data_IF_378898042246
#
_entry.id   IF_378898042246
#
_cell.length_a   1.000
_cell.length_b   1.000
_cell.length_c   1.000
_cell.angle_alpha   90.00
_cell.angle_beta   90.00
_cell.angle_gamma   90.00
#
_symmetry.space_group_name_H-M   'P 1'
#
loop_
_entity.id
_entity.type
_entity.pdbx_description
1 polymer ?
#
# COMPACT_ATOMS: atom_id res chain seq x y z
N UNK A 1 -17.49 39.48 -47.81
CA UNK A 1 -16.04 39.43 -46.66
C UNK A 1 -17.15 38.83 -45.37
N UNK A 2 -18.25 39.37 -45.41
CA UNK A 2 -18.62 39.12 -44.04
C UNK A 2 -18.87 37.40 -43.53
N UNK A 3 -19.13 36.70 -44.91
CA UNK A 3 -19.74 35.23 -45.26
C UNK A 3 -18.18 34.52 -44.28
N UNK A 4 -17.03 34.67 -45.13
CA UNK A 4 -15.91 34.25 -44.42
C UNK A 4 -15.37 34.11 -43.07
N UNK A 5 -15.90 35.49 -42.14
CA UNK A 5 -15.56 36.16 -40.87
C UNK A 5 -16.83 35.17 -40.19
N UNK A 6 -18.07 34.31 -40.42
CA UNK A 6 -18.78 33.91 -40.11
C UNK A 6 -18.24 32.14 -39.81
N UNK A 7 -17.31 31.77 -40.90
CA UNK A 7 -17.20 30.57 -40.44
C UNK A 7 -15.48 30.29 -39.37
N UNK A 8 -15.12 31.54 -39.94
CA UNK A 8 -13.77 31.40 -38.34
C UNK A 8 -14.48 31.79 -37.24
N UNK A 9 -15.45 32.19 -37.26
CA UNK A 9 -16.23 32.48 -35.35
C UNK A 9 -16.71 31.24 -35.39
N UNK A 10 -17.28 30.49 -36.22
CA UNK A 10 -18.36 29.23 -36.16
C UNK A 10 -16.83 27.85 -35.87
N UNK A 11 -15.53 27.99 -36.61
CA UNK A 11 -14.20 27.14 -36.31
C UNK A 11 -13.61 27.04 -34.93
N UNK A 12 -13.79 28.62 -34.68
CA UNK A 12 -13.17 29.18 -33.20
C UNK A 12 -14.36 28.65 -31.76
N UNK A 13 -15.30 28.90 -32.15
CA UNK A 13 -16.26 28.93 -30.96
C UNK A 13 -15.87 26.70 -30.99
N UNK A 14 -16.19 25.95 -32.21
CA UNK A 14 -16.11 24.63 -31.75
C UNK A 14 -14.53 24.38 -31.39
N UNK A 15 -13.52 24.60 -31.60
CA UNK A 15 -12.45 24.39 -30.88
C UNK A 15 -12.55 24.88 -29.12
N UNK A 16 -13.10 25.92 -28.76
CA UNK A 16 -13.46 25.78 -27.43
C UNK A 16 -14.36 24.68 -26.69
N UNK A 17 -15.53 24.37 -27.72
CA UNK A 17 -16.39 23.59 -27.36
C UNK A 17 -15.90 22.04 -27.27
N UNK A 18 -14.73 21.44 -27.52
CA UNK A 18 -13.94 20.20 -28.07
C UNK A 18 -12.91 20.23 -26.61
N UNK A 19 -12.68 21.21 -26.27
CA UNK A 19 -11.16 21.08 -25.03
C UNK A 19 -12.12 21.18 -23.66
N UNK A 20 -13.52 21.18 -24.08
CA UNK A 20 -14.10 20.90 -22.61
C UNK A 20 -14.60 19.22 -21.90
N UNK A 21 -13.63 18.40 -22.78
CA UNK A 21 -13.70 17.29 -22.38
C UNK A 21 -12.94 16.08 -22.29
N UNK A 22 -12.14 17.56 -21.67
CA UNK A 22 -10.71 16.93 -21.40
C UNK A 22 -10.29 17.09 -19.66
N UNK A 23 -11.86 16.66 -18.79
CA UNK A 23 -11.38 16.99 -17.65
C UNK A 23 -10.76 15.51 -16.91
N UNK A 24 -9.47 15.63 -16.41
CA UNK A 24 -8.24 14.14 -15.88
C UNK A 24 -9.20 14.33 -14.43
N UNK A 25 -9.97 13.17 -14.96
CA UNK A 25 -10.35 11.90 -13.45
C UNK A 25 -9.44 11.64 -12.60
N UNK A 26 -8.19 12.46 -12.60
CA UNK A 26 -7.19 11.84 -12.25
C UNK A 26 -7.37 13.15 -9.97
N UNK A 27 -8.69 13.93 -10.08
CA UNK A 27 -9.10 14.30 -8.67
C UNK A 27 -10.32 14.22 -8.19
N UNK A 28 -10.64 12.81 -8.33
CA UNK A 28 -11.44 12.10 -6.98
C UNK A 28 -10.71 11.63 -5.95
N UNK A 29 -10.24 12.29 -5.13
CA UNK A 29 -9.93 11.87 -3.82
C UNK A 29 -10.82 10.96 -3.19
N UNK A 30 -12.22 11.59 -3.63
CA UNK A 30 -13.10 10.63 -3.18
C UNK A 30 -13.23 8.74 -3.68
N UNK A 31 -12.82 8.99 -5.07
CA UNK A 31 -12.43 7.51 -5.63
C UNK A 31 -11.68 6.82 -5.35
N UNK A 32 -10.82 6.89 -4.15
CA UNK A 32 -9.72 6.24 -3.97
C UNK A 32 -10.22 5.42 -2.73
N UNK A 33 -10.98 5.73 -1.53
CA UNK A 33 -11.99 4.68 -0.96
C UNK A 33 -12.29 3.63 -1.26
N UNK A 34 -11.77 2.57 -1.36
CA UNK A 34 -13.12 1.35 -1.56
C UNK A 34 -14.10 1.18 -1.68
N UNK A 35 -15.05 1.08 -2.52
CA UNK A 35 -16.48 1.26 -2.16
C UNK A 35 -16.65 -0.10 -1.54
N UNK A 36 -17.25 0.00 -0.08
CA UNK A 36 -17.54 -0.70 0.80
C UNK A 36 -18.65 -2.05 0.27
N UNK A 37 -18.63 -1.85 -1.02
CA UNK A 37 -20.35 -2.98 -1.61
C UNK A 37 -19.69 -3.57 -2.27
N UNK A 38 -18.30 -3.06 -2.98
CA UNK A 38 -17.29 -3.74 -3.94
C UNK A 38 -16.31 -5.13 -3.16
N UNK A 39 -16.14 -4.24 -2.12
CA UNK A 39 -15.03 -5.41 -0.92
C UNK A 39 -16.15 -6.03 -0.49
N UNK A 40 -17.22 -6.08 -0.01
CA UNK A 40 -18.43 -6.97 0.83
C UNK A 40 -18.76 -7.95 -1.08
N UNK A 41 -18.55 -7.54 -2.25
CA UNK A 41 -18.99 -8.74 -3.12
C UNK A 41 -17.61 -9.29 -3.51
N UNK A 42 -16.65 -9.27 -3.26
CA UNK A 42 -15.36 -9.90 -3.63
C UNK A 42 -15.15 -10.95 -2.51
N UNK A 43 -15.39 -10.63 -0.91
CA UNK A 43 -15.77 -11.09 0.32
C UNK A 43 -16.66 -12.63 -0.16
N UNK A 44 -17.96 -11.95 -0.52
CA UNK A 44 -18.54 -13.45 -0.45
C UNK A 44 -18.14 -14.02 -1.85
N UNK A 45 -17.79 -13.62 -2.85
CA UNK A 45 -17.05 -14.67 -3.94
C UNK A 45 -15.91 -15.38 -3.52
N UNK A 46 -15.38 -14.86 -2.60
CA UNK A 46 -14.23 -15.62 -1.64
C UNK A 46 -14.27 -17.21 -0.83
N UNK A 47 -15.62 -16.29 -0.03
CA UNK A 47 -16.52 -17.28 0.19
C UNK A 47 -17.09 -18.47 0.11
N UNK A 48 -17.68 -18.10 -1.07
CA UNK A 48 -18.30 -19.26 -2.23
C UNK A 48 -17.15 -20.20 -2.97
N UNK A 49 -16.40 -19.54 -3.12
CA UNK A 49 -15.25 -20.29 -3.58
C UNK A 49 -14.79 -21.24 -2.69
N UNK A 50 -14.45 -21.03 -1.42
CA UNK A 50 -13.64 -21.50 -0.42
C UNK A 50 -14.93 -22.81 -0.05
N UNK A 51 -16.26 -22.27 -0.06
CA UNK A 51 -17.21 -23.32 0.51
C UNK A 51 -17.38 -24.77 -0.24
N UNK A 52 -17.09 -24.23 -1.90
CA UNK A 52 -16.95 -24.79 -3.22
C UNK A 52 -15.77 -25.98 -3.29
N UNK A 53 -14.92 -25.01 -2.75
CA UNK A 53 -13.43 -26.23 -3.27
C UNK A 53 -12.41 -26.65 -1.97
N UNK A 54 -13.03 -25.98 -0.77
CA UNK A 54 -12.04 -26.27 0.18
C UNK A 54 -10.94 -25.57 0.32
N UNK A 55 -10.68 -24.40 -0.32
CA UNK A 55 -8.95 -23.65 -0.46
C UNK A 55 -9.50 -22.46 -0.96
N UNK A 56 -8.64 -21.58 -0.62
CA UNK A 56 -8.62 -20.11 -0.85
C UNK A 56 -8.32 -19.99 -2.22
N UNK A 57 -8.50 -18.56 -2.99
CA UNK A 57 -8.85 -18.23 -4.66
C UNK A 57 -6.87 -17.14 -4.05
N UNK A 58 -6.16 -17.97 -4.01
CA UNK A 58 -4.63 -16.88 -4.10
C UNK A 58 -3.99 -17.68 -5.20
N UNK A 59 -2.79 -16.30 -5.19
CA UNK A 59 -1.68 -16.77 -6.09
C UNK A 59 -0.74 -17.18 -5.14
N UNK A 60 0.49 -17.85 -5.42
CA UNK A 60 1.56 -18.72 -5.10
C UNK A 60 2.03 -17.59 -4.64
N UNK A 61 2.81 -17.81 -3.57
CA UNK A 61 4.25 -16.34 -3.32
C UNK A 61 5.47 -17.29 -2.21
N UNK A 62 6.42 -16.78 -2.68
CA UNK A 62 7.62 -17.27 -1.67
C UNK A 62 7.16 -17.13 -0.27
N UNK A 63 7.75 -18.09 0.73
CA UNK A 63 7.09 -18.37 2.00
C UNK A 63 8.36 -17.23 2.63
N UNK A 64 9.25 -16.42 2.65
CA UNK A 64 9.57 -15.06 2.95
C UNK A 64 8.80 -13.97 2.79
N UNK A 65 7.62 -14.08 2.48
CA UNK A 65 6.89 -12.60 1.84
C UNK A 65 6.40 -12.35 2.93
N UNK A 66 6.47 -10.62 3.26
CA UNK A 66 5.81 -10.06 3.90
C UNK A 66 4.37 -10.68 4.14
N UNK A 67 3.74 -11.07 4.89
CA UNK A 67 2.32 -11.12 5.17
C UNK A 67 1.03 -10.27 5.12
N UNK A 68 1.64 -9.16 4.62
CA UNK A 68 0.44 -7.89 4.10
C UNK A 68 0.68 -7.95 2.50
N UNK A 69 1.54 -8.72 1.94
CA UNK A 69 1.60 -9.09 0.16
C UNK A 69 1.32 -10.74 0.10
N UNK A 70 1.41 -11.24 0.85
CA UNK A 70 1.92 -12.49 1.22
C UNK A 70 0.78 -13.80 0.50
N UNK A 71 -0.70 -13.20 0.24
CA UNK A 71 -2.28 -13.67 -0.05
C UNK A 71 -2.91 -13.03 -1.20
N UNK A 72 -2.27 -12.46 -2.17
CA UNK A 72 -3.13 -11.93 -3.34
C UNK A 72 -3.95 -12.81 -4.07
N UNK A 73 -5.64 -12.58 -3.94
CA UNK A 73 -6.65 -12.94 -4.53
C UNK A 73 -5.80 -12.90 -6.12
N UNK A 74 -6.17 -14.24 -6.57
CA UNK A 74 -6.57 -15.05 -7.94
C UNK A 74 -8.11 -14.83 -8.69
N UNK A 75 -8.25 -13.51 -9.13
CA UNK A 75 -9.24 -13.51 -9.44
C UNK A 75 -9.86 -14.29 -10.77
N UNK A 76 -8.55 -14.95 -11.49
CA UNK A 76 -9.15 -15.97 -12.30
C UNK A 76 -9.56 -17.10 -11.98
N UNK A 77 -9.40 -17.36 -10.64
CA UNK A 77 -10.21 -18.32 -9.88
C UNK A 77 -11.68 -18.13 -9.61
N UNK A 78 -12.02 -17.10 -9.06
CA UNK A 78 -13.53 -16.39 -9.08
C UNK A 78 -14.72 -16.12 -10.24
N UNK A 79 -13.15 -15.54 -11.50
CA UNK A 79 -14.30 -15.11 -12.26
C UNK A 79 -14.47 -16.45 -13.42
N UNK A 80 -16.05 -16.49 -14.46
CA UNK A 80 -17.30 -15.44 -14.13
C UNK A 80 -18.13 -16.34 -13.30
N UNK A 81 -17.49 -17.40 -12.37
CA UNK A 81 -18.58 -18.21 -11.22
C UNK A 81 -18.97 -17.29 -10.35
N UNK A 82 -17.95 -16.76 -9.32
CA UNK A 82 -18.32 -16.13 -8.09
C UNK A 82 -18.47 -15.05 -8.28
N UNK A 83 -17.59 -14.49 -9.29
CA UNK A 83 -17.48 -13.09 -9.75
C UNK A 83 -17.52 -12.32 -10.96
N UNK A 84 -18.24 -11.32 -11.66
CA UNK A 84 -18.68 -11.31 -13.28
C UNK A 84 -17.21 -10.42 -13.39
N UNK A 85 -16.58 -9.78 -12.89
CA UNK A 85 -15.48 -9.08 -13.44
C UNK A 85 -14.37 -8.79 -12.03
N UNK A 86 -13.18 -8.44 -12.16
CA UNK A 86 -12.04 -8.09 -11.13
C UNK A 86 -12.82 -6.66 -10.79
N UNK A 87 -12.89 -6.30 -9.92
CA UNK A 87 -12.90 -4.38 -9.30
C UNK A 87 -12.33 -4.01 -10.32
N UNK A 88 -12.79 -2.69 -10.51
CA UNK A 88 -11.86 -1.40 -11.46
C UNK A 88 -10.68 -0.81 -11.26
N UNK A 89 -10.88 -0.57 -9.45
CA UNK A 89 -9.72 -0.13 -8.62
C UNK A 89 -8.91 -1.29 -8.32
N UNK A 90 -8.93 -2.46 -8.85
CA UNK A 90 -8.00 -3.76 -8.66
C UNK A 90 -6.56 -3.56 -9.96
N UNK A 91 -5.29 -4.02 -9.43
CA UNK A 91 -4.34 -4.06 -9.94
C UNK A 91 -4.66 -4.59 -11.65
N UNK A 92 -4.96 -5.46 -11.29
CA UNK A 92 -5.67 -6.47 -12.58
C UNK A 92 -6.66 -5.86 -13.43
N UNK A 93 -6.95 -4.55 -13.30
CA UNK A 93 -7.52 -3.66 -14.19
C UNK A 93 -7.04 -2.58 -14.22
N UNK A 94 -5.61 -2.14 -14.04
CA UNK A 94 -5.24 -1.35 -13.84
C UNK A 94 -5.11 0.33 -12.54
N UNK A 95 -5.77 -0.26 -11.47
CA UNK A 95 -6.21 0.67 -10.83
C UNK A 95 -4.88 0.21 -9.51
N UNK A 96 -5.12 0.92 -8.24
CA UNK A 96 -3.84 1.17 -7.44
C UNK A 96 -4.25 -0.01 -6.44
N UNK A 97 -4.83 -0.87 -6.16
CA UNK A 97 -5.16 -1.81 -5.04
C UNK A 97 -5.14 -3.58 -5.17
N UNK A 98 -3.90 -4.02 -4.83
CA UNK A 98 -3.87 -5.63 -4.93
C UNK A 98 -4.89 -6.01 -3.59
N UNK A 99 -5.89 -6.54 -4.38
CA UNK A 99 -6.78 -7.44 -3.30
C UNK A 99 -6.19 -8.75 -2.65
N UNK A 100 -6.63 -8.87 -1.43
CA UNK A 100 -5.67 -9.95 -0.42
C UNK A 100 -6.26 -10.45 0.45
N UNK A 101 -5.94 -11.73 0.87
CA UNK A 101 -6.62 -12.62 1.77
C UNK A 101 -5.64 -12.19 3.36
N UNK A 102 -6.19 -11.37 4.05
CA UNK A 102 -5.61 -11.67 5.73
C UNK A 102 -6.53 -12.63 5.96
N UNK A 103 -5.26 -13.10 7.34
CA UNK A 103 -5.72 -14.31 8.20
C UNK A 103 -5.94 -15.50 7.45
N UNK A 104 -5.50 -16.22 6.40
CA UNK A 104 -5.99 -17.08 6.09
C UNK A 104 -6.58 -18.56 6.83
N UNK A 105 -5.64 -18.86 7.58
CA UNK A 105 -6.17 -19.83 8.35
C UNK A 105 -6.73 -19.66 9.68
N UNK A 106 -7.63 -18.44 9.89
CA UNK A 106 -8.39 -18.50 10.78
C UNK A 106 -9.57 -17.42 10.46
N UNK A 107 -9.28 -16.49 9.85
CA UNK A 107 -10.62 -15.92 9.85
C UNK A 107 -10.15 -15.39 8.06
N UNK A 108 -10.38 -15.69 6.97
CA UNK A 108 -9.94 -15.35 5.64
C UNK A 108 -10.83 -13.99 5.40
N UNK A 109 -10.11 -12.82 5.68
CA UNK A 109 -10.92 -11.48 5.37
C UNK A 109 -10.21 -11.15 4.08
N UNK A 110 -10.92 -10.23 3.20
CA UNK A 110 -10.61 -9.62 2.02
C UNK A 110 -10.32 -8.02 2.54
N UNK A 111 -8.64 -8.29 2.35
CA UNK A 111 -7.94 -6.20 2.37
C UNK A 111 -7.60 -6.11 0.93
N UNK A 112 -7.13 -4.70 1.18
CA UNK A 112 -6.62 -3.76 -0.14
C UNK A 112 -5.12 -3.93 0.87
N UNK A 113 -4.06 -4.02 -0.85
CA UNK A 113 -2.95 -3.22 -0.27
C UNK A 113 -2.62 -2.22 -1.71
N UNK A 114 -2.39 -0.83 -1.25
CA UNK A 114 -1.90 -0.12 -1.50
C UNK A 114 -0.63 0.13 -2.69
N UNK A 115 -0.68 -0.39 -3.80
CA UNK A 115 0.48 -0.05 -4.56
C UNK A 115 1.67 0.76 -4.65
N UNK A 116 1.11 2.36 -4.19
CA UNK A 116 1.77 3.60 -4.42
C UNK A 116 2.93 3.40 -3.47
N UNK A 117 2.69 2.43 -2.57
CA UNK A 117 3.97 2.25 -1.88
C UNK A 117 5.20 1.31 -2.79
N UNK A 118 4.76 0.82 -2.84
CA UNK A 118 5.28 -0.49 -3.95
C UNK A 118 6.18 -0.12 -5.46
N UNK A 119 5.40 1.02 -5.91
CA UNK A 119 5.81 1.79 -6.75
C UNK A 119 6.27 2.75 -6.90
N UNK A 120 6.45 3.58 -5.24
CA UNK A 120 7.80 4.46 -5.32
C UNK A 120 9.00 3.65 -4.43
N UNK A 121 8.67 2.54 -3.67
CA UNK A 121 10.08 1.65 -3.56
C UNK A 121 10.38 0.86 -4.53
N UNK A 122 9.92 0.60 -5.62
CA UNK A 122 10.36 0.34 -6.97
C UNK A 122 11.19 1.43 -7.31
N UNK A 123 11.15 2.67 -7.87
CA UNK A 123 11.34 3.33 -8.34
C UNK A 123 12.94 3.82 -7.44
N UNK A 124 12.84 3.91 -6.04
CA UNK A 124 13.36 4.01 -5.13
C UNK A 124 14.89 3.01 -5.29
N UNK A 125 14.48 1.74 -5.36
CA UNK A 125 15.30 0.45 -5.69
C UNK A 125 16.10 0.65 -6.89
N UNK A 126 15.32 1.37 -8.00
CA UNK A 126 16.11 0.86 -9.26
C UNK A 126 17.61 2.37 -9.26
N UNK A 127 16.97 3.96 -8.37
CA UNK A 127 17.90 4.55 -8.23
C UNK A 127 19.36 3.90 -7.74
N UNK A 128 18.86 3.75 -6.11
CA UNK A 128 19.76 2.97 -5.40
C UNK A 128 21.11 1.62 -6.01
N UNK A 129 20.28 1.15 -6.88
CA UNK A 129 21.34 0.19 -7.82
C UNK A 129 22.09 1.08 -8.77
N UNK A 130 22.23 2.59 -9.39
CA UNK A 130 23.18 3.33 -9.69
C UNK A 130 24.08 3.80 -8.01
N UNK A 131 23.54 3.80 -7.18
CA UNK A 131 25.07 3.89 -6.06
C UNK A 131 25.97 2.50 -5.39
N UNK A 132 26.80 3.18 -5.33
CA UNK A 132 27.46 2.03 -4.83
C UNK A 132 27.26 1.84 -3.00
N UNK A 133 26.41 2.98 -2.14
CA UNK A 133 26.00 2.42 -1.33
C UNK A 133 24.59 2.80 -0.81
N UNK A 134 23.72 2.30 0.18
CA UNK A 134 22.89 2.81 0.45
C UNK A 134 22.72 4.39 1.07
N UNK A 135 22.04 5.74 0.62
CA UNK A 135 21.89 7.00 0.57
C UNK A 135 21.49 7.37 1.99
N UNK A 136 22.02 7.06 3.64
CA UNK A 136 21.43 7.19 4.48
C UNK A 136 21.65 8.66 4.63
N UNK A 137 20.84 9.41 5.44
CA UNK A 137 20.46 10.62 6.17
C UNK A 137 21.06 10.85 7.12
N UNK A 138 19.77 10.63 7.93
CA UNK A 138 19.77 11.19 9.24
C UNK A 138 18.78 9.61 10.51
N UNK A 139 19.57 9.02 11.27
CA UNK A 139 19.22 8.06 12.21
C UNK A 139 18.24 8.32 12.58
N UNK A 140 16.83 7.99 12.55
CA UNK A 140 15.54 7.95 13.02
C UNK A 140 15.16 7.37 14.48
N UNK A 141 15.94 5.59 14.26
CA UNK A 141 15.69 4.81 15.06
C UNK A 141 17.39 3.54 15.11
N UNK A 142 17.11 2.89 15.87
CA UNK A 142 18.15 2.08 15.78
C UNK A 142 18.01 1.10 13.99
N UNK A 143 18.65 0.70 13.95
CA UNK A 143 18.69 0.03 12.49
C UNK A 143 18.28 1.12 11.44
N UNK A 144 17.41 2.00 11.39
CA UNK A 144 16.17 2.88 10.69
C UNK A 144 16.78 4.14 10.42
N UNK A 145 16.77 4.73 9.19
CA UNK A 145 17.40 5.68 8.58
C UNK A 145 16.48 6.51 7.92
N UNK A 146 16.58 7.85 7.61
CA UNK A 146 16.07 8.52 6.46
C UNK A 146 16.77 8.45 5.27
N UNK A 147 16.41 8.58 4.02
CA UNK A 147 16.95 8.47 2.65
C UNK A 147 17.16 9.76 2.38
N UNK A 148 18.87 9.84 1.92
CA UNK A 148 18.87 11.19 1.18
C UNK A 148 18.97 11.37 -0.35
N UNK A 149 17.76 11.99 -0.29
CA UNK A 149 17.07 12.33 -1.78
C UNK A 149 17.96 13.32 -3.00
N UNK A 150 18.53 13.59 -2.46
CA UNK A 150 19.49 14.55 -2.79
C UNK A 150 21.01 13.73 -3.72
N UNK A 151 21.28 12.65 -3.25
CA UNK A 151 22.82 12.07 -3.44
C UNK A 151 22.14 11.01 -4.43
N UNK A 152 20.46 10.89 -4.33
CA UNK A 152 20.06 10.09 -5.74
C UNK A 152 19.74 10.56 -6.28
N UNK A 153 19.36 12.14 -6.66
CA UNK A 153 19.05 12.79 -7.72
C UNK A 153 17.49 13.71 -7.33
N UNK A 154 16.64 13.48 -6.26
CA UNK A 154 16.06 14.63 -6.60
C UNK A 154 15.70 15.39 -5.49
N UNK A 155 15.60 16.51 -5.89
CA UNK A 155 15.03 17.96 -5.20
C UNK A 155 14.42 17.73 -4.15
N UNK A 156 13.31 17.06 -3.76
CA UNK A 156 12.67 16.97 -2.70
C UNK A 156 11.97 15.48 -2.30
N UNK A 157 12.07 15.41 -1.02
CA UNK A 157 12.24 14.14 -0.30
C UNK A 157 10.75 13.29 -1.14
N UNK A 158 10.76 12.07 -1.80
CA UNK A 158 9.81 11.10 -2.25
C UNK A 158 8.91 10.82 -0.94
N UNK A 159 7.82 10.82 -1.15
CA UNK A 159 6.84 10.77 0.29
C UNK A 159 5.39 9.55 -0.30
N UNK A 160 4.75 8.86 0.02
CA UNK A 160 3.52 8.15 -0.61
C UNK A 160 2.07 8.67 0.50
N UNK A 161 1.05 8.81 -0.27
CA UNK A 161 0.15 9.45 0.09
C UNK A 161 -0.65 8.32 1.15
N UNK A 162 -0.83 8.46 2.60
CA UNK A 162 -1.85 7.66 3.33
C UNK A 162 -3.11 7.21 2.68
N UNK A 163 -3.36 6.00 2.96
CA UNK A 163 -4.71 5.09 2.64
C UNK A 163 -5.29 5.56 3.91
N UNK A 164 -4.91 5.99 5.03
CA UNK A 164 -5.45 6.51 6.50
C UNK A 164 -5.82 8.00 6.39
N UNK A 165 -5.45 8.70 6.14
CA UNK A 165 -5.35 10.01 6.57
C UNK A 165 -4.79 10.84 4.97
N UNK A 166 -4.86 12.38 4.80
CA UNK A 166 -4.63 13.39 4.14
C UNK A 166 -2.67 13.94 4.02
N UNK A 167 -2.04 12.80 4.65
CA UNK A 167 -1.09 13.28 4.89
C UNK A 167 0.03 12.38 4.26
N UNK A 168 0.91 12.62 4.34
CA UNK A 168 2.24 11.89 3.18
C UNK A 168 3.28 11.59 4.08
N UNK A 169 3.38 10.10 3.83
CA UNK A 169 4.06 9.22 4.63
C UNK A 169 5.57 9.35 3.90
N UNK A 170 6.53 9.41 5.01
CA UNK A 170 8.20 9.03 4.72
C UNK A 170 8.43 7.49 4.39
N UNK A 171 9.50 7.71 3.26
CA UNK A 171 9.96 6.42 3.10
C UNK A 171 10.96 7.07 3.46
N UNK A 172 11.85 5.67 4.49
CA UNK A 172 12.59 4.88 5.16
C UNK A 172 13.45 4.03 4.77
N UNK A 173 15.01 3.78 5.24
CA UNK A 173 15.70 2.50 4.90
C UNK A 173 16.06 2.03 6.26
N UNK A 174 16.27 0.85 6.01
CA UNK A 174 16.88 -0.35 7.02
C UNK A 174 18.58 -0.05 6.75
N UNK A 175 19.26 -0.52 7.86
CA UNK A 175 20.61 -0.81 7.34
C UNK A 175 20.75 -2.14 6.52
N UNK A 176 19.48 -3.09 6.30
CA UNK A 176 20.04 -4.36 5.29
C UNK A 176 19.76 -3.21 3.96
N UNK A 177 19.61 -2.25 3.86
CA UNK A 177 19.18 -1.42 2.66
C UNK A 177 17.91 -1.50 2.05
N UNK A 178 17.03 -2.09 3.00
CA UNK A 178 15.58 -2.25 2.38
C UNK A 178 14.39 -0.71 2.55
N UNK A 179 14.10 -0.74 1.86
CA UNK A 179 12.75 0.30 2.09
C UNK A 179 12.22 0.33 2.17
N UNK A 180 10.98 1.06 3.48
CA UNK A 180 9.46 0.94 4.00
C UNK A 180 9.14 2.23 3.45
N UNK A 181 7.82 2.05 4.32
CA UNK A 181 6.85 3.59 4.38
C UNK A 181 6.88 3.78 6.03
N UNK A 182 7.20 4.78 6.14
CA UNK A 182 6.80 5.22 7.34
C UNK A 182 5.27 5.69 7.96
N UNK A 183 4.52 4.51 8.94
CA UNK A 183 2.81 4.59 8.96
C UNK A 183 2.47 5.27 10.64
N UNK A 184 4.36 5.66 11.68
CA UNK A 184 4.31 6.07 12.62
C UNK A 184 3.21 7.20 12.97
N UNK A 185 2.77 8.14 11.86
CA UNK A 185 1.82 9.08 12.09
C UNK A 185 0.61 9.14 12.37
N UNK A 186 0.66 8.11 10.88
CA UNK A 186 -0.63 7.52 10.67
C UNK A 186 -1.44 6.68 12.33
N UNK A 187 -0.81 5.57 13.09
CA UNK A 187 -0.58 4.82 14.27
C UNK A 187 -0.92 6.03 15.35
N UNK A 188 -0.24 6.77 15.16
CA UNK A 188 0.18 8.18 15.90
C UNK A 188 -1.82 8.73 16.11
N UNK A 189 -2.16 9.01 15.10
CA UNK A 189 -3.42 10.16 14.76
C UNK A 189 -4.23 9.07 15.24
N UNK A 190 -4.22 7.48 14.61
CA UNK A 190 -5.51 6.39 15.01
C UNK A 190 -5.66 6.24 16.76
N UNK A 191 -4.36 6.17 17.40
CA UNK A 191 -4.44 6.32 19.23
C UNK A 191 -4.98 7.19 19.68
N UNK A 192 -4.93 8.59 19.22
CA UNK A 192 -5.15 9.89 20.16
C UNK A 192 -6.54 9.76 19.49
N UNK A 193 -6.77 9.82 18.14
CA UNK A 193 -8.26 9.87 17.98
C UNK A 193 -9.56 8.73 18.84
N UNK A 194 -8.92 7.38 19.16
CA UNK A 194 -9.34 6.44 19.51
C UNK A 194 -9.03 6.41 21.06
N UNK A 195 -8.04 7.13 21.50
CA UNK A 195 -8.04 7.31 23.32
C UNK A 195 -7.22 5.82 23.60
N UNK A 196 -6.49 5.26 22.62
CA UNK A 196 -6.25 3.70 22.98
C UNK A 196 -4.72 3.89 23.78
N UNK A 197 -4.84 2.85 24.27
CA UNK A 197 -3.55 2.16 25.30
C UNK A 197 -2.97 0.86 24.60
N UNK A 198 -2.46 0.42 23.76
CA UNK A 198 -1.67 -0.74 23.37
C UNK A 198 -0.65 -0.52 24.03
N UNK A 199 -0.20 -2.18 24.30
CA UNK A 199 0.75 -2.72 25.35
C UNK A 199 2.10 -2.24 24.31
N UNK A 200 3.34 -1.64 25.34
CA UNK A 200 4.34 -2.17 24.60
C UNK A 200 4.94 -3.52 24.62
N UNK A 201 5.93 -3.27 23.76
CA UNK A 201 5.95 -5.22 22.76
C UNK A 201 5.31 -5.96 22.07
N UNK A 202 4.09 -5.32 21.43
CA UNK A 202 3.21 -5.64 20.80
C UNK A 202 2.92 -5.14 19.17
N UNK A 203 2.86 -5.62 18.05
CA UNK A 203 2.78 -4.87 16.86
C UNK A 203 1.44 -3.95 16.69
N UNK A 204 1.45 -2.61 16.79
CA UNK A 204 0.35 -2.17 17.18
C UNK A 204 0.01 -1.47 15.22
N UNK A 205 1.01 -1.83 14.13
CA UNK A 205 0.18 -2.14 13.25
C UNK A 205 -1.36 -2.58 12.82
N UNK A 206 -1.92 -3.94 13.53
CA UNK A 206 -2.51 -4.71 13.72
C UNK A 206 -4.28 -3.67 13.94
N UNK A 207 -3.97 -2.56 14.69
CA UNK A 207 -4.69 -1.25 14.83
C UNK A 207 -5.50 -0.86 13.77
N UNK A 208 -4.48 -0.67 12.39
CA UNK A 208 -4.87 0.08 11.32
C UNK A 208 -5.71 -1.38 10.46
N UNK A 209 -5.07 -2.29 10.08
CA UNK A 209 -5.81 -3.44 9.93
C UNK A 209 -7.26 -3.82 10.16
N UNK A 210 -7.38 -3.85 11.35
CA UNK A 210 -8.62 -4.16 12.29
C UNK A 210 -9.64 -2.86 11.73
N UNK A 211 -9.27 -1.76 11.75
CA UNK A 211 -10.32 -0.66 11.01
C UNK A 211 -10.72 -0.16 10.26
N UNK A 212 -9.00 -0.69 9.33
CA UNK A 212 -9.50 -0.24 8.05
C UNK A 212 -9.41 -1.33 6.52
N UNK A 213 -10.48 -1.25 5.29
CA UNK A 213 -9.83 -2.02 4.32
C UNK A 213 -8.76 -2.40 3.93
N UNK A 214 -7.87 -1.23 4.45
CA UNK A 214 -6.17 -1.16 3.28
C UNK A 214 -5.06 -1.35 4.71
N UNK A 215 -4.21 -2.45 4.34
CA UNK A 215 -3.93 -3.06 5.65
C UNK A 215 -2.39 -2.14 5.03
N UNK A 216 -1.64 -1.88 6.33
CA UNK A 216 -0.38 -1.06 6.15
C UNK A 216 1.04 -1.72 6.00
N UNK A 217 1.15 -2.16 4.28
CA UNK A 217 1.80 -2.46 3.34
C UNK A 217 3.27 -1.76 3.42
N UNK A 218 4.46 -2.99 3.22
CA UNK A 218 5.87 -2.25 2.94
C UNK A 218 6.00 -1.60 4.75
N UNK A 219 5.63 -2.33 5.43
CA UNK A 219 5.91 -1.29 6.59
C UNK A 219 7.05 -2.27 7.37
N UNK A 220 8.10 -1.51 8.49
CA UNK A 220 8.58 -1.65 9.82
C UNK A 220 7.45 -2.01 10.47
N UNK A 221 7.88 -3.38 11.77
CA UNK A 221 6.59 -3.43 13.16
C UNK A 221 7.03 -2.41 13.91
N UNK A 222 6.03 -1.76 14.71
CA UNK A 222 5.90 -0.92 15.35
C UNK A 222 5.70 -1.34 17.04
N UNK A 223 5.57 -0.54 17.83
CA UNK A 223 5.20 -0.58 19.14
C UNK A 223 4.95 0.79 19.82
N UNK A 224 4.65 1.07 21.16
CA UNK A 224 4.82 2.16 21.84
C UNK A 224 5.97 2.63 22.68
N UNK A 225 6.03 3.51 22.87
CA UNK A 225 6.97 4.33 24.60
C UNK A 225 6.37 4.44 25.18
N UNK A 226 6.73 4.82 26.60
CA UNK A 226 6.54 4.82 27.75
C UNK A 226 5.33 6.37 27.44
N UNK A 227 5.37 7.27 26.50
CA UNK A 227 4.31 8.59 26.44
C UNK A 227 3.40 8.35 25.59
N UNK A 228 3.50 6.75 25.22
CA UNK A 228 2.15 6.38 24.19
C UNK A 228 2.61 6.48 22.96
N UNK A 229 3.68 6.47 22.55
CA UNK A 229 4.20 7.53 21.17
C UNK A 229 4.69 6.11 20.09
N UNK A 230 4.15 5.66 18.91
CA UNK A 230 4.65 4.58 17.92
C UNK A 230 6.11 5.15 17.97
N UNK A 231 6.95 3.80 18.14
CA UNK A 231 8.19 3.50 17.44
C UNK A 231 8.26 2.49 16.91
N UNK A 232 9.64 2.09 16.25
CA UNK A 232 9.42 1.27 15.55
C UNK A 232 10.22 -0.05 16.27
N UNK A 233 10.03 -1.52 16.00
CA UNK A 233 9.89 -2.20 17.00
C UNK A 233 11.14 -3.45 15.99
N UNK A 234 12.43 -2.89 15.35
CA UNK A 234 12.65 -3.77 14.29
C UNK A 234 14.26 -3.62 14.53
N UNK A 235 14.61 -5.30 15.05
CA UNK A 235 15.89 -5.40 15.32
C UNK A 235 16.21 -6.62 14.40
N UNK A 236 17.42 -6.25 13.18
CA UNK A 236 17.66 -7.31 12.32
C UNK A 236 18.79 -8.84 13.07
N UNK A 237 18.51 -8.38 14.19
CA UNK A 237 20.40 -9.24 14.59
C UNK A 237 19.00 -10.58 15.12
N UNK A 238 17.89 -10.30 15.66
CA UNK A 238 16.62 -11.28 15.90
C UNK A 238 16.41 -11.94 15.09
N UNK A 239 15.85 -11.51 13.74
CA UNK A 239 15.37 -12.06 12.79
C UNK A 239 16.09 -13.21 12.35
N UNK A 240 17.66 -12.72 12.01
CA UNK A 240 18.68 -13.61 11.61
C UNK A 240 18.73 -15.13 12.37
N UNK A 241 18.31 -14.60 14.11
CA UNK A 241 19.11 -15.76 14.87
C UNK A 241 17.42 -16.90 14.22
N UNK A 242 16.19 -16.52 14.34
CA UNK A 242 15.26 -17.08 14.00
C UNK A 242 15.48 -18.04 12.69
N UNK A 243 15.83 -17.33 11.57
CA UNK A 243 15.73 -18.02 10.13
C UNK A 243 17.16 -19.40 10.41
N UNK A 244 18.12 -18.76 11.35
CA UNK A 244 19.06 -19.99 11.63
C UNK A 244 18.64 -21.04 12.29
N UNK A 245 17.76 -20.86 13.55
CA UNK A 245 17.50 -21.95 14.13
C UNK A 245 16.06 -22.46 13.44
N UNK A 246 15.46 -22.31 12.22
CA UNK A 246 14.61 -22.95 11.88
C UNK A 246 15.25 -23.72 10.61
N UNK A 247 16.16 -23.26 10.03
CA UNK A 247 17.37 -23.70 9.09
C UNK A 247 18.19 -25.29 9.51
N UNK A 248 18.39 -25.14 10.77
CA UNK A 248 19.13 -26.00 11.36
C UNK A 248 18.15 -26.80 12.11
N UNK A 249 16.81 -27.24 12.28
CA UNK A 249 15.87 -28.59 12.00
C UNK A 249 15.62 -29.05 11.14
N UNK A 250 15.93 -28.95 9.48
CA UNK A 250 15.92 -29.91 8.46
C UNK A 250 16.36 -30.32 7.82
#
# INVERSE_FOLDING_TARGET
MKRKWSLFFVLALTTVLLSGCLFPEEQKAENQIPDDLQLASVQKAVEEFQADTGVLPIKTRDMDTDQFIKYPIDFEKLIPKYLTNAPANSFEKGGLFQYIIWDPEENPTVKLVDLRSAERIRELNIRFMSTYYPTFKDKIADYVYSIDFEKIGYKEPLTVQSPYSNNLLPIIVTTQGEIYIDYSVDLNIFIKENNLTPEAGEDIRMLLVDAYPVVPAYSLPYTVDENNEPIFMYDPTETQAEEQASTSNN
#
